data_IF_502689515504
#
_entry.id   IF_502689515504
#
_cell.length_a   1.000
_cell.length_b   1.000
_cell.length_c   1.000
_cell.angle_alpha   90.00
_cell.angle_beta   90.00
_cell.angle_gamma   90.00
#
_symmetry.space_group_name_H-M   'P 1'
#
loop_
_entity.id
_entity.type
_entity.pdbx_description
1 polymer ?
#
# COMPACT_ATOMS: atom_id res chain seq x y z
N UNK A 1 -18.73 13.56 -2.29
CA UNK A 1 -17.70 15.00 -2.70
C UNK A 1 -16.51 14.25 -2.26
N UNK A 2 -14.95 14.19 -2.70
CA UNK A 2 -13.71 13.68 -2.24
C UNK A 2 -13.25 14.67 -1.78
N UNK A 3 -12.68 15.20 -0.62
CA UNK A 3 -12.07 16.01 0.44
C UNK A 3 -10.55 16.59 -0.01
N UNK A 4 -9.99 17.16 -0.67
CA UNK A 4 -8.76 17.12 -1.08
C UNK A 4 -7.91 17.34 0.28
N UNK A 5 -7.33 16.80 0.99
CA UNK A 5 -6.56 16.48 2.15
C UNK A 5 -4.93 17.05 2.68
N UNK A 6 -4.48 18.20 1.88
CA UNK A 6 -2.79 18.24 2.51
C UNK A 6 -2.37 17.07 2.97
N UNK A 7 -0.76 17.03 2.46
CA UNK A 7 0.24 16.04 2.91
C UNK A 7 0.39 16.21 4.18
N UNK A 8 0.71 17.11 4.91
CA UNK A 8 0.73 17.00 6.19
C UNK A 8 -0.14 16.02 7.66
N UNK A 9 -1.60 16.72 7.29
CA UNK A 9 -2.70 16.02 7.90
C UNK A 9 -2.89 14.37 7.30
N UNK A 10 -2.48 13.93 6.16
CA UNK A 10 -3.26 12.42 5.53
C UNK A 10 -2.00 11.73 6.45
N UNK A 11 -0.66 12.25 6.44
CA UNK A 11 0.61 11.66 7.05
C UNK A 11 0.27 11.49 8.41
N UNK A 12 0.24 12.59 8.85
CA UNK A 12 -0.59 12.29 10.76
C UNK A 12 -1.58 11.30 10.95
N UNK A 13 -2.63 11.40 10.05
CA UNK A 13 -3.60 10.59 10.53
C UNK A 13 -3.29 9.18 10.27
N UNK A 14 -2.13 9.13 9.15
CA UNK A 14 -1.46 7.79 9.19
C UNK A 14 -0.60 7.05 10.24
N UNK A 15 0.29 8.10 10.69
CA UNK A 15 0.92 8.24 11.99
C UNK A 15 -0.05 7.42 12.99
N UNK A 16 -1.07 8.24 13.44
CA UNK A 16 -1.69 7.67 14.56
C UNK A 16 -2.63 6.76 14.32
N UNK A 17 -2.76 6.06 13.28
CA UNK A 17 -3.92 5.23 13.04
C UNK A 17 -2.79 3.60 13.25
N UNK A 18 -1.65 3.87 12.38
CA UNK A 18 -0.53 2.76 12.53
C UNK A 18 0.14 2.73 14.31
N UNK A 19 0.01 3.63 14.97
CA UNK A 19 0.48 3.66 16.20
C UNK A 19 -0.48 3.19 17.28
N UNK A 20 -1.88 3.58 16.60
CA UNK A 20 -2.86 2.85 17.29
C UNK A 20 -3.06 1.13 17.46
N UNK A 21 -2.61 0.77 16.16
CA UNK A 21 -2.18 -0.66 16.11
C UNK A 21 -3.46 -1.56 16.44
N UNK A 22 -4.80 -1.58 15.82
CA UNK A 22 -6.05 -1.53 16.61
C UNK A 22 -6.16 -2.95 15.15
N UNK A 23 -5.96 -4.20 15.32
CA UNK A 23 -6.61 -5.02 14.28
C UNK A 23 -7.59 -5.00 14.79
N UNK A 24 -9.05 -5.54 14.15
CA UNK A 24 -9.98 -6.01 14.52
C UNK A 24 -9.99 -6.90 13.68
N UNK A 25 -11.25 -7.83 13.95
CA UNK A 25 -11.66 -9.18 13.15
C UNK A 25 -12.11 -8.88 11.65
N UNK A 26 -12.70 -7.78 11.61
CA UNK A 26 -13.24 -7.67 10.08
C UNK A 26 -12.22 -6.38 9.46
N UNK A 27 -11.33 -5.97 10.21
CA UNK A 27 -10.44 -5.05 9.44
C UNK A 27 -8.76 -4.77 9.63
N UNK A 28 -7.97 -4.74 9.26
CA UNK A 28 -6.49 -4.49 8.97
C UNK A 28 -6.05 -3.10 8.87
N UNK A 29 -5.09 -2.38 9.76
CA UNK A 29 -4.28 -1.09 10.11
C UNK A 29 -4.07 -0.37 8.60
N UNK A 30 -3.60 -1.93 7.66
CA UNK A 30 -3.35 -1.22 6.18
C UNK A 30 -4.36 -1.22 5.67
N UNK A 31 -5.34 -1.69 5.20
CA UNK A 31 -6.99 -1.62 5.01
C UNK A 31 -7.54 -0.33 4.92
N UNK A 32 -7.21 0.26 6.78
CA UNK A 32 -7.97 1.85 7.19
C UNK A 32 -6.55 2.86 6.11
N UNK A 33 -5.39 2.68 6.22
CA UNK A 33 -4.25 3.36 5.50
C UNK A 33 -4.91 3.15 3.94
N UNK A 34 -5.11 2.57 3.30
CA UNK A 34 -5.80 2.06 1.84
C UNK A 34 -6.98 3.18 1.99
N UNK A 35 -7.83 3.08 2.66
CA UNK A 35 -8.77 3.70 2.98
C UNK A 35 -8.50 5.56 3.04
N UNK A 36 -7.64 5.81 3.63
CA UNK A 36 -7.23 7.34 4.32
C UNK A 36 -6.67 7.83 2.73
N UNK A 37 -5.58 7.59 2.07
CA UNK A 37 -5.44 7.43 0.96
C UNK A 37 -6.17 8.00 0.05
N UNK A 38 -7.45 6.92 -0.29
CA UNK A 38 -8.60 6.77 -1.20
C UNK A 38 -9.52 8.11 -1.15
N UNK A 39 -9.83 8.47 0.38
CA UNK A 39 -10.36 9.52 0.56
C UNK A 39 -9.80 10.92 0.52
N UNK A 40 -8.53 10.79 1.14
CA UNK A 40 -7.66 12.22 1.25
C UNK A 40 -7.35 12.85 -0.44
N UNK A 41 -7.06 12.09 -1.31
CA UNK A 41 -7.01 12.23 -2.66
C UNK A 41 -7.54 11.87 -3.59
N UNK A 42 -7.48 12.30 -4.65
CA UNK A 42 -8.08 11.65 -5.98
C UNK A 42 -7.84 10.10 -6.75
N UNK A 43 -7.43 9.47 -5.62
CA UNK A 43 -7.27 8.01 -5.92
C UNK A 43 -8.46 7.46 -6.04
N UNK A 44 -8.79 6.50 -7.28
CA UNK A 44 -9.78 5.75 -7.19
C UNK A 44 -10.05 4.35 -6.78
N UNK A 45 -8.73 4.02 -5.92
CA UNK A 45 -8.30 3.01 -5.47
C UNK A 45 -6.77 2.79 -5.16
N UNK A 46 -6.21 2.44 -3.86
CA UNK A 46 -4.94 2.06 -3.65
C UNK A 46 -5.36 0.63 -2.38
N UNK A 47 -4.27 -0.18 -2.59
CA UNK A 47 -4.10 -1.02 -2.36
C UNK A 47 -2.32 -1.83 -1.55
N UNK A 48 -1.98 -2.54 -0.78
CA UNK A 48 -0.85 -2.71 0.11
C UNK A 48 -0.21 -4.09 -0.05
N UNK A 49 0.39 -4.42 -0.78
CA UNK A 49 1.16 -5.78 -0.93
C UNK A 49 2.17 -6.03 -0.65
N UNK A 50 2.01 -7.04 0.45
CA UNK A 50 3.44 -7.74 1.24
C UNK A 50 4.09 -8.83 0.34
N UNK A 51 5.16 -8.21 -0.30
CA UNK A 51 6.08 -9.33 -0.91
C UNK A 51 6.87 -10.20 -0.15
N UNK A 52 6.23 -11.48 -0.32
CA UNK A 52 7.08 -12.44 0.64
C UNK A 52 7.87 -13.31 -0.21
N UNK A 53 9.09 -13.04 0.10
CA UNK A 53 9.94 -13.59 -0.65
C UNK A 53 9.85 -15.71 -0.48
N UNK A 54 9.58 -15.71 -1.90
CA UNK A 54 10.07 -17.08 -2.27
C UNK A 54 11.72 -16.65 -2.71
N UNK A 55 12.72 -17.10 -2.14
CA UNK A 55 14.09 -17.28 -2.72
C UNK A 55 13.81 -17.90 -4.16
N UNK A 56 13.37 -17.52 -5.32
CA UNK A 56 13.86 -18.06 -6.61
C UNK A 56 13.63 -16.53 -7.30
N UNK A 57 15.36 -16.27 -7.43
CA UNK A 57 15.61 -15.69 -8.93
C UNK A 57 15.53 -16.76 -9.94
N UNK A 58 13.82 -16.67 -10.76
CA UNK A 58 13.96 -17.13 -11.70
C UNK A 58 12.93 -16.41 -12.69
N UNK A 59 13.69 -15.29 -13.60
CA UNK A 59 13.19 -14.50 -14.11
C UNK A 59 12.12 -14.89 -14.98
N UNK A 60 11.56 -16.11 -14.79
CA UNK A 60 10.41 -16.85 -15.67
C UNK A 60 9.18 -17.11 -15.02
N UNK A 61 9.18 -16.68 -13.47
CA UNK A 61 8.34 -17.19 -12.71
C UNK A 61 7.90 -16.07 -11.97
N UNK A 62 7.18 -15.18 -12.84
CA UNK A 62 6.37 -14.31 -12.12
C UNK A 62 4.99 -14.56 -12.60
N UNK A 63 4.29 -15.85 -11.59
CA UNK A 63 3.11 -16.39 -11.05
C UNK A 63 2.52 -15.88 -10.13
N UNK A 64 3.23 -14.65 -10.02
CA UNK A 64 2.78 -13.91 -8.66
C UNK A 64 2.34 -12.16 -8.91
N UNK A 65 2.02 -11.56 -9.46
CA UNK A 65 1.85 -10.60 -10.59
C UNK A 65 2.36 -9.43 -9.51
N UNK A 66 3.75 -8.69 -10.18
CA UNK A 66 4.11 -7.69 -9.63
C UNK A 66 2.77 -6.27 -9.38
N UNK A 67 2.49 -5.83 -8.40
CA UNK A 67 1.21 -4.48 -8.74
C UNK A 67 1.35 -3.04 -9.65
N UNK A 68 2.92 -3.12 -10.64
CA UNK A 68 3.13 -2.50 -11.17
C UNK A 68 2.42 -3.33 -12.93
N UNK A 69 2.40 -4.40 -12.89
CA UNK A 69 1.28 -5.27 -14.12
C UNK A 69 0.19 -5.59 -13.82
N UNK A 70 -0.35 -5.28 -12.79
CA UNK A 70 -1.93 -5.71 -12.49
C UNK A 70 -2.45 -4.26 -12.30
N UNK A 71 -3.78 -4.41 -13.38
CA UNK A 71 -4.41 -2.87 -12.58
C UNK A 71 -5.79 -2.69 -12.23
N UNK A 72 -6.72 -2.01 -11.85
CA UNK A 72 -7.87 -1.97 -11.55
C UNK A 72 -8.85 -1.78 -13.01
N UNK A 73 -9.76 -2.07 -13.30
CA UNK A 73 -10.79 -1.95 -14.39
C UNK A 73 -11.05 -0.30 -14.50
N UNK A 74 -10.81 0.54 -15.18
CA UNK A 74 -10.77 1.92 -15.86
C UNK A 74 -9.78 2.81 -15.21
N UNK A 75 -8.68 2.39 -14.72
CA UNK A 75 -7.26 3.28 -14.30
C UNK A 75 -6.94 3.95 -15.42
N UNK A 76 -6.70 5.19 -15.57
CA UNK A 76 -5.95 6.25 -16.35
C UNK A 76 -4.43 6.25 -15.64
N UNK A 77 -4.06 6.38 -14.37
CA UNK A 77 -3.00 6.87 -13.97
C UNK A 77 -2.67 5.58 -13.01
N UNK A 78 -1.55 5.30 -12.54
CA UNK A 78 -0.88 4.80 -10.98
C UNK A 78 0.23 5.10 -10.63
N UNK A 79 0.59 5.02 -9.56
CA UNK A 79 1.73 4.75 -8.64
C UNK A 79 2.22 3.93 -7.85
N UNK A 80 3.34 3.29 -8.67
CA UNK A 80 3.80 2.56 -7.47
C UNK A 80 4.80 2.55 -6.84
N UNK A 81 5.07 2.40 -5.50
CA UNK A 81 6.05 2.69 -4.23
C UNK A 81 6.33 1.39 -3.74
N UNK A 82 7.47 1.21 -3.23
CA UNK A 82 8.23 0.06 -3.05
C UNK A 82 8.17 0.19 -1.54
N UNK A 83 8.00 -0.98 -0.30
CA UNK A 83 7.77 -0.56 0.98
C UNK A 83 9.18 -0.93 1.03
N UNK A 84 10.79 -0.35 1.82
CA UNK A 84 11.68 -1.36 1.79
C UNK A 84 12.06 -1.14 3.39
N UNK A 85 12.69 -1.98 3.58
CA UNK A 85 13.31 -1.97 5.16
C UNK A 85 14.64 -2.17 4.93
N UNK A 86 15.92 -1.53 5.91
CA UNK A 86 17.20 -1.63 5.35
C UNK A 86 17.39 -1.58 3.53
N UNK A 87 17.08 -1.50 2.82
CA UNK A 87 17.21 -1.30 1.19
C UNK A 87 16.72 -2.40 0.87
N UNK A 88 15.81 -3.21 1.70
CA UNK A 88 15.48 -4.45 0.98
C UNK A 88 14.17 -4.12 0.53
N UNK A 89 13.01 -4.64 -0.26
CA UNK A 89 12.16 -4.82 -0.97
C UNK A 89 11.06 -5.99 0.49
N UNK A 90 9.92 -5.28 0.78
CA UNK A 90 9.02 -6.15 1.26
C UNK A 90 7.85 -5.84 0.67
N UNK A 91 7.37 -5.13 -0.16
CA UNK A 91 6.42 -4.87 -0.54
C UNK A 91 6.07 -3.81 -1.62
N UNK A 92 4.98 -3.39 -1.59
CA UNK A 92 4.12 -1.95 -2.75
C UNK A 92 3.00 -1.53 -2.06
N UNK A 93 3.26 -0.46 -2.27
CA UNK A 93 1.54 0.75 -2.19
C UNK A 93 1.58 1.00 -3.79
N UNK A 94 0.78 0.75 -4.12
CA UNK A 94 0.20 0.83 -5.16
C UNK A 94 -0.98 1.62 -5.19
N UNK A 95 -1.19 2.99 -5.46
CA UNK A 95 -2.36 3.80 -6.23
C UNK A 95 -2.77 3.94 -7.55
N UNK A 96 -4.42 3.82 -7.89
CA UNK A 96 -4.87 4.06 -8.93
C UNK A 96 -5.57 4.98 -8.59
N UNK A 97 -5.65 5.79 -10.14
CA UNK A 97 -6.82 6.80 -10.41
C UNK A 97 -7.32 6.36 -11.80
N UNK A 98 -8.67 6.64 -12.29
CA UNK A 98 -9.78 6.88 -13.18
C UNK A 98 -9.26 8.15 -14.40
N UNK A 99 -8.35 9.21 -13.63
CA UNK A 99 -8.15 10.55 -13.87
C UNK A 99 -7.46 10.76 -14.63
N UNK A 100 -6.75 11.53 -15.99
CA UNK A 100 -5.52 11.55 -16.53
C UNK A 100 -4.89 12.77 -16.12
N UNK A 101 -5.20 13.52 -15.44
CA UNK A 101 -4.50 14.54 -14.74
C UNK A 101 -4.50 14.05 -12.66
N UNK A 102 -4.50 13.15 -12.59
CA UNK A 102 -4.85 12.43 -11.29
C UNK A 102 -3.68 12.30 -10.28
N UNK A 103 -2.62 12.87 -10.41
CA UNK A 103 -1.05 13.24 -9.43
C UNK A 103 -0.30 14.25 -10.14
N UNK A 104 -0.04 14.76 -8.76
CA UNK A 104 1.22 15.76 -8.81
C UNK A 104 2.33 15.43 -8.28
N UNK A 105 3.35 16.41 -7.89
CA UNK A 105 4.46 16.33 -7.19
C UNK A 105 4.29 15.51 -5.80
N UNK A 106 3.19 16.26 -5.13
CA UNK A 106 3.03 15.99 -3.70
C UNK A 106 2.48 14.65 -3.48
N UNK A 107 1.84 14.12 -4.54
CA UNK A 107 1.18 12.66 -4.17
C UNK A 107 2.66 11.75 -4.24
N UNK A 108 3.55 11.97 -5.31
CA UNK A 108 4.69 10.67 -4.70
C UNK A 108 5.63 11.38 -3.44
N UNK A 109 5.50 12.51 -3.34
CA UNK A 109 6.32 13.28 -1.96
C UNK A 109 5.32 12.16 -0.77
N UNK A 110 4.19 12.16 -0.89
CA UNK A 110 3.04 11.62 0.55
C UNK A 110 3.38 10.08 0.08
N UNK A 111 3.83 9.38 -1.06
CA UNK A 111 3.63 7.90 -1.27
C UNK A 111 4.55 7.45 -0.77
N UNK A 112 5.48 7.71 -1.01
CA UNK A 112 6.89 7.75 -0.52
C UNK A 112 7.34 8.02 1.10
N UNK A 113 6.89 9.19 1.37
CA UNK A 113 6.30 8.88 3.14
C UNK A 113 5.50 7.61 3.90
N UNK A 114 4.77 7.36 3.50
CA UNK A 114 3.48 6.66 3.55
C UNK A 114 4.34 5.19 3.46
N UNK A 115 5.13 4.86 2.61
CA UNK A 115 5.66 3.56 2.30
C UNK A 115 6.66 3.70 3.74
N UNK A 116 7.35 4.69 4.03
CA UNK A 116 8.74 4.93 4.61
C UNK A 116 7.64 4.04 5.96
N UNK A 117 6.45 4.83 6.53
CA UNK A 117 5.85 4.38 7.96
C UNK A 117 5.29 3.23 7.62
N UNK A 118 4.82 2.65 6.74
CA UNK A 118 4.64 1.29 6.62
C UNK A 118 5.45 0.53 6.76
N UNK A 119 6.90 0.76 6.10
CA UNK A 119 8.01 -0.23 6.10
C UNK A 119 8.42 -0.14 8.17
N UNK A 120 8.18 0.83 8.85
CA UNK A 120 8.37 0.87 10.42
C UNK A 120 7.73 -0.06 10.86
N UNK A 121 6.05 0.23 10.80
CA UNK A 121 5.53 -0.17 10.94
C UNK A 121 5.54 -2.07 11.44
N UNK A 122 5.41 -2.10 9.93
CA UNK A 122 5.84 -3.37 9.73
C UNK A 122 6.96 -4.45 10.26
N UNK A 123 8.45 -3.69 10.74
CA UNK A 123 9.48 -4.10 11.26
C UNK A 123 8.96 -4.22 12.83
N UNK A 124 8.01 -3.50 12.94
CA UNK A 124 7.66 -3.48 14.86
C UNK A 124 6.42 -3.66 15.22
N UNK A 125 5.32 -2.83 15.36
CA UNK A 125 3.97 -3.52 16.04
C UNK A 125 3.15 -3.89 14.81
N UNK A 126 3.31 -3.68 13.54
CA UNK A 126 2.65 -4.90 12.51
C UNK A 126 3.52 -6.22 12.43
N UNK A 127 4.26 -6.66 12.73
CA UNK A 127 4.91 -7.48 12.42
C UNK A 127 4.28 -8.85 12.32
N UNK A 128 3.57 -9.12 12.98
CA UNK A 128 2.05 -10.00 12.97
C UNK A 128 1.76 -10.12 11.63
N UNK A 129 1.22 -9.10 11.15
CA UNK A 129 0.95 -9.03 9.36
C UNK A 129 1.69 -9.86 8.39
N UNK A 130 2.76 -9.22 8.62
CA UNK A 130 4.18 -10.07 7.74
C UNK A 130 3.67 -11.67 8.08
N UNK A 131 4.17 -12.14 9.23
CA UNK A 131 3.87 -13.45 9.49
C UNK A 131 2.72 -14.43 9.08
N UNK A 132 1.68 -13.39 9.24
CA UNK A 132 0.41 -14.05 8.80
C UNK A 132 0.47 -14.66 7.16
N UNK A 133 0.95 -13.40 6.71
CA UNK A 133 0.65 -13.07 5.09
C UNK A 133 1.90 -14.02 4.72
N UNK A 134 2.88 -14.75 5.49
CA UNK A 134 3.65 -15.62 5.14
C UNK A 134 3.59 -16.88 5.23
N UNK A 135 2.69 -17.21 5.84
CA UNK A 135 1.67 -18.52 6.20
C UNK A 135 0.17 -18.98 4.99
N UNK A 136 -0.11 -17.91 4.54
CA UNK A 136 -0.98 -17.97 3.50
C UNK A 136 -0.44 -17.90 2.23
N UNK A 137 -1.04 -19.06 1.14
CA UNK A 137 -0.60 -18.89 0.39
C UNK A 137 -0.30 -17.79 -0.95
N UNK A 138 0.58 -17.33 -1.58
CA UNK A 138 0.69 -16.03 -2.32
C UNK A 138 -0.04 -16.20 -2.98
N UNK A 139 -1.25 -14.83 -3.36
CA UNK A 139 -2.21 -14.47 -3.39
C UNK A 139 -1.64 -12.73 -4.50
N UNK A 140 -1.95 -13.05 -5.79
CA UNK A 140 -1.58 -11.39 -6.29
C UNK A 140 -2.57 -10.63 -5.85
N UNK A 141 -3.62 -10.27 -5.10
CA UNK A 141 -4.24 -9.76 -4.71
C UNK A 141 -3.81 -8.88 -3.55
N UNK A 142 -4.30 -7.67 -3.73
CA UNK A 142 -4.05 -7.17 -2.40
C UNK A 142 -4.33 -7.41 -1.20
N UNK A 143 -3.47 -7.34 -0.14
CA UNK A 143 -3.63 -7.71 1.23
C UNK A 143 -4.64 -7.05 2.07
N UNK A 144 -4.88 -5.75 1.86
CA UNK A 144 -5.42 -4.25 1.99
C UNK A 144 -5.98 -3.52 1.19
N UNK A 145 -7.10 -3.74 0.28
CA UNK A 145 -7.88 -2.86 -0.36
C UNK A 145 -8.97 -2.56 0.07
N UNK A 146 -9.13 -0.96 -0.10
CA UNK A 146 -10.56 -0.65 0.21
C UNK A 146 -11.05 -0.01 -1.03
N UNK A 147 -12.58 -0.41 -1.47
CA UNK A 147 -13.42 -0.37 -2.11
C UNK A 147 -14.31 0.99 -2.20
#
# INVERSE_FOLDING_TARGET
MKTYRSTSQILANVEQLLAANRPSFNGSPLEEVAGLLISGRHYSWAGIYLALNKSSSSPLQEAGGHPAHVAVAGTVKKIVVAIKIAGREVGFLNVESNRASAFGAEDRVLLERVAGLLARFLTGPGKYLVRRASQIKPSSAPKAAAA
#
